data_IF_324829545167
#
_entry.id   IF_324829545167
#
_cell.length_a   1.000
_cell.length_b   1.000
_cell.length_c   1.000
_cell.angle_alpha   90.00
_cell.angle_beta   90.00
_cell.angle_gamma   90.00
#
_symmetry.space_group_name_H-M   'P 1'
#
loop_
_entity.id
_entity.type
_entity.pdbx_description
1 polymer ?
#
# COMPACT_ATOMS: atom_id res chain seq x y z
N UNK A 1 19.89 -17.98 -30.92
CA UNK A 1 20.27 -17.11 -29.95
C UNK A 1 18.86 -16.02 -29.60
N UNK A 2 18.34 -16.39 -28.76
CA UNK A 2 16.71 -15.71 -28.64
C UNK A 2 16.93 -14.83 -27.76
N UNK A 3 16.69 -13.66 -27.85
CA UNK A 3 16.62 -11.78 -27.46
C UNK A 3 15.43 -12.31 -26.56
N UNK A 4 15.54 -12.31 -25.69
CA UNK A 4 14.28 -12.11 -24.87
C UNK A 4 14.45 -10.67 -24.58
N UNK A 5 13.33 -9.67 -24.92
CA UNK A 5 13.10 -8.39 -24.55
C UNK A 5 12.54 -8.18 -23.33
N UNK A 6 13.38 -7.69 -22.97
CA UNK A 6 13.36 -7.28 -21.02
C UNK A 6 12.06 -6.40 -21.15
N UNK A 7 10.62 -6.06 -20.98
CA UNK A 7 10.07 -5.06 -21.18
C UNK A 7 9.81 -4.76 -19.57
N UNK A 8 10.26 -3.88 -18.71
CA UNK A 8 10.18 -3.40 -17.43
C UNK A 8 8.54 -2.58 -17.70
N UNK A 9 7.93 -3.54 -16.70
CA UNK A 9 6.40 -2.74 -16.44
C UNK A 9 6.56 -2.19 -15.13
N UNK A 10 6.24 -0.86 -14.91
CA UNK A 10 5.89 0.08 -13.23
C UNK A 10 3.87 -0.25 -13.25
N UNK A 11 3.58 -0.91 -12.00
CA UNK A 11 2.01 -1.00 -11.46
C UNK A 11 1.98 0.18 -10.14
N UNK A 12 1.35 1.12 -10.67
CA UNK A 12 1.38 1.56 -9.05
C UNK A 12 -0.56 1.49 -8.83
N UNK A 13 -1.21 1.25 -7.55
CA UNK A 13 -2.13 0.93 -7.25
C UNK A 13 -2.44 1.67 -6.24
N UNK A 14 -3.46 2.84 -5.75
CA UNK A 14 -4.13 3.10 -4.91
C UNK A 14 -4.96 2.40 -4.30
N UNK A 15 -4.67 2.61 -2.41
CA UNK A 15 -6.07 1.82 -2.00
C UNK A 15 -7.18 2.42 -1.32
N UNK A 16 -8.25 2.48 -1.95
CA UNK A 16 -9.46 3.08 -2.14
C UNK A 16 -10.25 3.12 -0.67
N UNK A 17 -10.21 2.65 0.11
CA UNK A 17 -10.76 1.64 1.02
C UNK A 17 -10.41 2.24 3.02
N UNK A 18 -9.37 3.14 2.44
CA UNK A 18 -8.58 3.25 3.87
C UNK A 18 -9.34 4.90 4.11
N UNK A 19 -10.16 4.50 5.56
CA UNK A 19 -10.70 5.35 6.48
C UNK A 19 -10.16 6.70 6.80
N UNK A 20 -10.57 7.73 7.88
CA UNK A 20 -9.99 8.70 8.41
C UNK A 20 -9.21 8.45 9.60
N UNK A 21 -7.57 8.67 9.28
CA UNK A 21 -7.02 8.08 10.58
C UNK A 21 -6.77 9.10 11.90
N UNK A 22 -6.81 8.53 12.64
CA UNK A 22 -7.19 8.83 14.71
C UNK A 22 -5.71 8.13 15.13
N UNK A 23 -5.74 8.68 16.31
CA UNK A 23 -4.73 8.61 16.92
C UNK A 23 -4.71 7.19 17.86
N UNK A 24 -3.86 6.64 17.89
CA UNK A 24 -3.71 5.25 17.85
C UNK A 24 -4.22 4.09 17.23
N UNK A 25 -4.75 4.38 15.87
CA UNK A 25 -5.34 3.47 15.34
C UNK A 25 -4.01 2.53 14.47
N UNK A 26 -4.39 1.27 13.69
CA UNK A 26 -3.33 0.51 13.56
C UNK A 26 -3.15 0.75 11.69
N UNK A 27 -2.19 1.45 11.35
CA UNK A 27 -1.59 1.54 10.38
C UNK A 27 -1.75 0.16 9.25
N UNK A 28 -1.06 -0.46 9.75
CA UNK A 28 -1.09 -1.93 9.25
C UNK A 28 -1.95 -2.50 8.92
N UNK A 29 -2.93 -2.84 9.96
CA UNK A 29 -4.36 -3.38 10.17
C UNK A 29 -5.21 -2.78 8.83
N UNK A 30 -5.04 -0.91 9.16
CA UNK A 30 -6.11 -0.94 8.16
C UNK A 30 -5.91 -1.28 6.55
N UNK A 31 -4.30 -0.98 6.39
CA UNK A 31 -3.41 -1.24 5.08
C UNK A 31 -4.29 -2.46 4.52
N UNK A 32 -4.13 -4.00 5.76
CA UNK A 32 -4.55 -5.09 4.98
C UNK A 32 -5.70 -5.02 4.53
N UNK A 33 -6.81 -4.28 5.59
CA UNK A 33 -8.23 -4.48 5.19
C UNK A 33 -8.88 -3.71 3.90
N UNK A 34 -8.09 -2.60 3.63
CA UNK A 34 -8.33 -2.04 2.09
C UNK A 34 -7.95 -2.89 1.20
N UNK A 35 -6.51 -3.44 1.25
CA UNK A 35 -6.01 -4.41 -0.05
C UNK A 35 -6.93 -5.28 -0.37
N UNK A 36 -7.56 -5.97 0.83
CA UNK A 36 -8.83 -6.87 1.05
C UNK A 36 -9.72 -6.41 0.14
N UNK A 37 -10.43 -5.51 0.73
CA UNK A 37 -11.86 -4.59 -0.18
C UNK A 37 -11.30 -4.31 -2.26
N UNK A 38 -10.37 -3.84 -2.11
CA UNK A 38 -9.64 -3.66 -3.37
C UNK A 38 -9.47 -4.59 -4.25
N UNK A 39 -9.27 -5.83 -3.66
CA UNK A 39 -9.05 -6.97 -4.49
C UNK A 39 -7.67 -7.18 -4.50
N UNK A 40 -6.52 -6.47 -3.99
CA UNK A 40 -4.95 -6.06 -4.06
C UNK A 40 -4.42 -7.63 -2.73
N UNK A 41 -3.61 -7.92 -4.28
CA UNK A 41 -2.75 -9.40 -3.36
C UNK A 41 -1.45 -8.55 -3.19
N UNK A 42 -0.33 -9.08 -2.15
CA UNK A 42 0.80 -7.96 -1.62
C UNK A 42 1.54 -9.17 -1.98
N UNK A 43 2.54 -8.88 -3.33
CA UNK A 43 3.51 -9.82 -3.39
C UNK A 43 5.00 -9.71 -3.09
N UNK A 44 6.12 -10.76 -2.85
CA UNK A 44 7.49 -10.58 -2.88
C UNK A 44 8.13 -9.34 -3.72
N UNK A 45 8.49 -8.56 -3.06
CA UNK A 45 9.16 -7.54 -3.65
C UNK A 45 8.36 -6.07 -4.09
N UNK A 46 6.90 -6.49 -3.73
CA UNK A 46 6.13 -5.14 -3.97
C UNK A 46 6.56 -3.58 -2.76
N UNK A 47 6.32 -2.54 -3.26
CA UNK A 47 6.43 -1.69 -2.22
C UNK A 47 5.06 -0.58 -2.02
N UNK A 48 5.23 -0.79 -0.55
CA UNK A 48 4.44 -0.18 -0.16
C UNK A 48 4.44 1.60 0.46
N UNK A 49 3.61 2.06 -0.36
CA UNK A 49 3.97 3.91 -0.53
C UNK A 49 3.10 4.30 1.04
N UNK A 50 3.29 4.60 1.79
CA UNK A 50 2.17 5.53 2.67
C UNK A 50 2.71 7.20 2.95
N UNK A 51 1.84 7.88 3.38
CA UNK A 51 2.27 9.28 3.27
C UNK A 51 2.72 9.31 4.74
N UNK A 52 3.65 10.37 5.18
CA UNK A 52 3.91 10.71 6.38
C UNK A 52 2.61 11.35 7.16
N UNK A 53 1.57 11.60 6.96
CA UNK A 53 1.38 12.82 7.78
C UNK A 53 -0.10 11.59 8.20
N UNK A 54 -0.41 10.06 7.48
CA UNK A 54 -1.08 8.85 8.16
C UNK A 54 -0.06 8.66 9.55
N UNK A 55 0.71 8.28 9.14
CA UNK A 55 1.75 7.74 10.41
C UNK A 55 1.68 9.17 11.57
N UNK A 56 1.95 10.20 11.49
CA UNK A 56 1.72 11.21 12.26
C UNK A 56 0.70 11.47 13.22
N UNK A 57 -0.57 11.14 12.26
CA UNK A 57 -1.61 11.36 13.27
C UNK A 57 -1.96 9.92 14.05
N UNK A 58 -1.75 8.46 13.08
CA UNK A 58 -2.09 7.63 14.22
C UNK A 58 -1.03 7.47 15.27
N UNK A 59 0.16 7.71 15.08
CA UNK A 59 1.23 8.20 16.61
C UNK A 59 0.56 9.30 17.36
N UNK A 60 -0.09 10.43 17.24
CA UNK A 60 -0.71 11.35 18.07
C UNK A 60 0.53 12.58 18.04
N UNK A 61 1.28 12.85 16.88
CA UNK A 61 2.40 13.95 16.83
C UNK A 61 1.89 14.72 15.76
#
# INVERSE_FOLDING_TARGET
MSFKLAISKLEVSALNHVPSIKESDDIAEIILKSMLKDSIELEDNDIVVIAQKIISKAEGC
#
